data_IF_064419748334
#
_entry.id   IF_064419748334
#
_cell.length_a   1.000
_cell.length_b   1.000
_cell.length_c   1.000
_cell.angle_alpha   90.00
_cell.angle_beta   90.00
_cell.angle_gamma   90.00
#
_symmetry.space_group_name_H-M   'P 1'
#
loop_
_entity.id
_entity.type
_entity.pdbx_description
1 polymer ?
#
# COMPACT_ATOMS: atom_id res chain seq x y z
N UNK A 1 10.22 43.37 47.08
CA UNK A 1 10.97 43.00 48.18
C UNK A 1 11.82 44.60 48.81
N UNK A 2 12.68 44.81 50.01
CA UNK A 2 13.09 46.04 50.28
C UNK A 2 14.53 45.84 49.36
N UNK A 3 14.24 47.25 48.21
CA UNK A 3 15.28 47.27 47.62
C UNK A 3 17.12 47.42 47.45
N UNK A 4 18.07 46.70 47.04
CA UNK A 4 19.08 46.53 47.59
C UNK A 4 19.45 47.72 47.01
N UNK A 5 20.19 48.75 48.46
CA UNK A 5 20.80 49.98 48.21
C UNK A 5 22.26 49.97 47.43
N UNK A 6 21.89 50.24 46.35
CA UNK A 6 23.51 50.39 45.34
C UNK A 6 24.43 51.51 46.27
N UNK A 7 25.77 51.11 45.66
CA UNK A 7 26.67 52.64 45.75
C UNK A 7 27.39 52.88 44.49
N UNK A 8 26.92 54.07 44.12
CA UNK A 8 27.71 54.54 42.69
C UNK A 8 29.24 54.61 42.58
N UNK A 9 29.85 54.63 41.75
CA UNK A 9 31.57 55.28 42.26
C UNK A 9 31.31 56.35 41.69
N UNK A 10 32.35 57.45 42.09
CA UNK A 10 32.86 58.11 41.61
C UNK A 10 32.80 58.43 40.13
N UNK A 11 33.23 57.81 39.39
CA UNK A 11 33.28 57.04 37.91
C UNK A 11 31.91 56.98 36.99
N UNK A 12 30.90 56.02 37.89
CA UNK A 12 29.33 56.22 37.25
C UNK A 12 28.48 57.19 37.92
N UNK A 13 29.06 57.79 38.54
CA UNK A 13 28.00 59.26 39.10
C UNK A 13 28.47 60.40 37.92
N UNK A 14 29.74 60.38 37.74
CA UNK A 14 30.34 61.07 36.46
C UNK A 14 29.66 61.50 35.99
N UNK A 15 29.96 59.75 35.22
CA UNK A 15 28.73 59.63 33.73
C UNK A 15 27.40 59.75 33.88
N UNK A 16 27.05 59.53 34.94
CA UNK A 16 25.31 59.99 35.52
C UNK A 16 24.94 61.48 35.15
N UNK A 17 26.03 62.17 36.08
CA UNK A 17 25.42 63.11 35.54
C UNK A 17 26.10 64.10 34.36
N UNK A 18 27.19 63.39 33.23
CA UNK A 18 27.39 64.11 32.70
C UNK A 18 25.97 63.44 31.55
N UNK A 19 25.72 62.79 31.73
CA UNK A 19 24.33 61.82 30.86
C UNK A 19 23.12 63.11 31.02
N UNK A 20 23.02 63.76 32.30
CA UNK A 20 22.11 65.36 32.61
C UNK A 20 22.30 66.24 32.15
N UNK A 21 23.52 66.30 31.40
CA UNK A 21 23.86 68.22 30.94
C UNK A 21 24.32 68.17 29.52
N UNK A 22 24.54 66.72 28.88
CA UNK A 22 24.65 66.52 27.16
C UNK A 22 23.82 65.34 27.07
N UNK A 23 23.50 65.47 25.66
CA UNK A 23 22.72 64.13 24.96
C UNK A 23 24.42 63.42 24.49
N UNK A 24 23.39 61.82 24.50
CA UNK A 24 23.92 60.38 23.92
C UNK A 24 25.38 60.06 25.32
N UNK A 25 25.56 60.13 26.20
CA UNK A 25 25.73 59.04 27.18
C UNK A 25 25.04 57.97 27.17
N UNK A 26 25.92 56.75 26.62
CA UNK A 26 25.05 55.29 26.82
C UNK A 26 25.04 55.10 28.20
N UNK A 27 23.98 55.18 29.21
CA UNK A 27 23.87 54.37 30.19
C UNK A 27 23.76 52.71 30.34
N UNK A 28 23.44 52.46 29.32
CA UNK A 28 23.23 50.58 29.27
C UNK A 28 24.23 49.81 29.80
N UNK A 29 23.57 49.40 31.64
CA UNK A 29 24.02 48.31 32.07
C UNK A 29 24.64 47.07 31.37
N UNK A 30 25.36 47.29 30.68
CA UNK A 30 26.03 45.96 29.58
C UNK A 30 26.37 44.67 30.53
N UNK A 31 26.72 44.90 31.36
CA UNK A 31 28.02 43.69 32.40
C UNK A 31 27.40 43.41 33.83
N UNK A 32 27.30 42.93 34.40
CA UNK A 32 26.79 42.39 36.05
C UNK A 32 27.97 41.38 35.80
N UNK A 33 29.54 41.78 37.00
CA UNK A 33 30.34 41.57 37.61
C UNK A 33 30.14 40.74 39.10
N UNK A 34 30.82 39.94 39.39
CA UNK A 34 30.48 39.01 40.37
C UNK A 34 31.06 38.77 41.44
N UNK A 35 31.31 38.70 42.47
CA UNK A 35 32.28 38.14 43.60
C UNK A 35 31.92 37.82 44.45
N UNK A 36 32.56 36.78 44.85
CA UNK A 36 32.11 35.63 46.47
C UNK A 36 32.39 36.87 47.64
N UNK A 37 34.02 37.91 47.19
CA UNK A 37 34.21 38.51 48.25
C UNK A 37 33.72 39.11 49.27
N UNK A 38 33.08 39.66 50.29
CA UNK A 38 32.32 40.88 50.97
C UNK A 38 33.82 41.77 50.86
N UNK A 39 33.22 43.12 51.06
CA UNK A 39 33.95 44.10 50.71
C UNK A 39 33.07 45.53 51.06
N UNK A 40 33.45 46.86 51.42
CA UNK A 40 32.92 47.86 52.35
C UNK A 40 32.50 48.90 50.89
N UNK A 41 31.44 48.67 50.14
CA UNK A 41 30.83 49.39 48.98
C UNK A 41 31.04 50.81 49.27
N UNK A 42 32.30 51.44 48.61
CA UNK A 42 32.28 53.18 48.66
C UNK A 42 32.56 53.85 46.90
N UNK A 43 32.10 54.99 47.02
CA UNK A 43 32.31 55.84 45.51
C UNK A 43 33.70 55.59 45.36
N UNK A 44 34.82 55.49 45.90
CA UNK A 44 36.43 55.35 45.62
C UNK A 44 36.44 54.05 44.89
N UNK A 45 35.86 53.27 44.61
CA UNK A 45 36.13 51.55 43.64
C UNK A 45 36.21 51.86 42.58
N UNK A 46 37.32 51.74 41.85
CA UNK A 46 37.74 51.64 40.10
C UNK A 46 37.45 50.27 39.48
N UNK A 47 37.53 49.54 40.48
CA UNK A 47 37.47 47.88 40.14
C UNK A 47 36.34 46.61 41.36
N UNK A 48 35.72 46.02 40.40
CA UNK A 48 34.86 45.37 41.78
C UNK A 48 35.71 44.34 42.44
N UNK A 49 35.87 44.42 43.87
CA UNK A 49 37.21 43.44 44.30
C UNK A 49 36.50 42.02 44.79
N UNK A 50 37.40 40.97 44.13
CA UNK A 50 37.39 39.61 44.10
C UNK A 50 36.21 39.52 43.00
N UNK A 51 36.36 40.60 41.92
CA UNK A 51 35.50 39.76 40.98
C UNK A 51 36.04 37.83 40.38
N UNK A 52 35.56 38.04 39.97
CA UNK A 52 35.79 36.19 39.55
C UNK A 52 34.85 35.93 38.42
N UNK A 53 33.95 36.70 37.70
CA UNK A 53 33.21 35.94 36.79
C UNK A 53 32.30 37.67 36.22
N UNK A 54 32.10 37.65 35.19
CA UNK A 54 31.50 39.10 34.31
C UNK A 54 30.63 38.50 33.20
N UNK A 55 28.90 38.80 33.41
CA UNK A 55 27.90 37.87 32.88
C UNK A 55 27.66 39.42 31.79
N UNK A 56 27.04 38.89 30.92
CA UNK A 56 26.26 39.98 29.86
C UNK A 56 25.32 39.53 29.56
N UNK A 57 24.81 38.56 30.32
CA UNK A 57 23.02 37.87 30.37
C UNK A 57 22.74 39.21 31.81
N UNK A 58 22.31 40.30 31.96
CA UNK A 58 21.46 41.06 32.36
C UNK A 58 20.31 41.71 31.72
N UNK A 59 19.00 41.87 32.15
CA UNK A 59 18.24 42.45 31.70
C UNK A 59 17.56 43.31 33.11
N UNK A 60 16.90 44.31 32.57
CA UNK A 60 16.23 45.29 34.04
C UNK A 60 15.13 46.07 33.02
N UNK A 61 14.61 46.65 33.95
CA UNK A 61 13.35 47.48 33.47
C UNK A 61 13.18 49.19 35.08
N UNK A 62 12.73 49.84 34.78
CA UNK A 62 12.98 50.93 35.69
C UNK A 62 11.19 51.09 36.26
N UNK A 63 11.56 50.82 37.54
CA UNK A 63 10.17 50.59 38.13
C UNK A 63 9.77 52.07 39.13
N UNK A 64 10.61 52.43 39.69
CA UNK A 64 10.29 53.79 40.12
C UNK A 64 11.44 55.06 39.99
N UNK A 65 11.25 56.32 40.29
CA UNK A 65 12.47 57.07 39.97
C UNK A 65 14.15 57.12 40.56
N UNK A 66 13.66 55.99 41.69
CA UNK A 66 15.32 55.23 41.67
C UNK A 66 15.38 53.99 42.02
N UNK A 67 14.28 53.12 41.56
CA UNK A 67 14.76 51.34 41.79
C UNK A 67 14.08 51.19 39.99
N UNK A 68 15.15 49.79 40.11
CA UNK A 68 14.84 49.52 39.07
C UNK A 68 14.92 48.06 39.31
N UNK A 69 14.23 47.19 38.50
CA UNK A 69 14.22 45.57 38.90
C UNK A 69 15.08 45.04 37.72
N UNK A 70 15.99 44.44 38.20
CA UNK A 70 17.44 43.52 37.58
C UNK A 70 17.05 42.01 37.43
N UNK A 71 17.26 41.43 36.58
CA UNK A 71 17.40 40.18 36.21
C UNK A 71 18.81 39.63 35.62
N UNK A 72 19.78 38.54 36.30
CA UNK A 72 20.84 38.43 35.71
C UNK A 72 20.92 36.61 35.46
N UNK A 73 20.68 36.25 34.62
CA UNK A 73 20.98 34.55 34.60
C UNK A 73 22.62 34.49 34.09
N UNK A 74 22.60 32.55 34.32
CA UNK A 74 23.74 32.04 34.20
C UNK A 74 23.82 30.34 34.04
N UNK A 75 24.05 29.54 32.55
CA UNK A 75 23.70 28.54 32.42
C UNK A 75 24.70 27.90 32.13
N UNK A 76 26.09 28.24 32.49
CA UNK A 76 27.28 27.53 32.60
C UNK A 76 27.63 26.45 33.69
N UNK A 77 28.06 25.65 33.36
CA UNK A 77 28.42 24.18 34.27
C UNK A 77 29.61 24.52 35.45
N UNK A 78 28.97 25.71 36.53
CA UNK A 78 30.20 26.41 37.01
C UNK A 78 29.31 26.15 38.55
N UNK A 79 30.25 25.70 39.63
CA UNK A 79 29.56 25.73 40.53
C UNK A 79 30.07 27.87 41.69
N UNK A 80 29.60 28.47 42.45
CA UNK A 80 30.43 29.78 43.04
C UNK A 80 28.91 30.30 44.26
N UNK A 81 29.35 31.27 44.81
CA UNK A 81 28.72 32.01 45.86
C UNK A 81 28.59 33.26 45.56
N UNK A 82 27.90 34.18 45.56
CA UNK A 82 27.74 35.80 45.46
C UNK A 82 27.38 36.59 46.86
N UNK A 83 28.61 37.24 47.01
CA UNK A 83 28.51 38.19 48.08
C UNK A 83 28.01 39.67 48.05
N UNK A 84 28.75 39.83 46.57
CA UNK A 84 28.67 41.19 45.89
C UNK A 84 29.12 41.49 44.35
N UNK A 85 28.17 42.07 44.11
CA UNK A 85 27.95 42.14 42.45
C UNK A 85 28.24 43.84 41.99
N UNK A 86 29.13 44.38 41.15
CA UNK A 86 29.19 45.37 40.51
C UNK A 86 28.18 45.41 39.13
N UNK A 87 27.77 46.49 38.90
CA UNK A 87 26.86 47.21 37.70
C UNK A 87 28.04 47.62 36.54
N UNK A 88 28.19 47.40 35.38
CA UNK A 88 29.34 47.86 34.21
C UNK A 88 28.90 48.34 32.95
N UNK A 89 28.97 49.35 32.75
CA UNK A 89 28.63 50.53 31.36
C UNK A 89 29.09 49.40 30.58
N UNK A 90 28.31 49.86 28.69
CA UNK A 90 28.96 49.23 27.42
C UNK A 90 30.43 49.65 27.59
N UNK A 91 31.15 50.74 27.84
CA UNK A 91 32.29 50.66 27.91
C UNK A 91 33.22 50.44 29.00
N UNK A 92 32.75 49.75 30.30
CA UNK A 92 33.66 49.08 31.02
C UNK A 92 33.49 49.50 32.42
N UNK A 93 33.60 51.21 32.19
CA UNK A 93 32.71 51.89 33.48
C UNK A 93 31.99 51.37 34.56
N UNK A 94 33.12 50.61 35.92
CA UNK A 94 31.91 50.45 37.26
C UNK A 94 31.22 51.72 37.43
N UNK A 95 29.76 51.19 37.22
CA UNK A 95 28.65 52.36 37.47
C UNK A 95 28.10 51.96 39.14
N UNK A 96 27.99 51.18 39.80
CA UNK A 96 27.65 50.75 40.44
C UNK A 96 28.01 49.40 41.54
N UNK A 97 28.02 49.61 42.46
CA UNK A 97 27.91 48.07 43.82
C UNK A 97 27.84 48.28 44.40
N UNK A 98 27.26 46.69 44.61
CA UNK A 98 26.69 46.35 46.50
C UNK A 98 27.32 44.87 46.32
N UNK A 99 27.84 44.87 48.11
CA UNK A 99 28.11 43.96 49.09
C UNK A 99 27.22 43.36 50.12
N UNK A 100 27.19 42.42 50.39
CA UNK A 100 26.66 41.93 51.48
C UNK A 100 27.42 41.26 52.14
N UNK A 101 27.73 40.43 54.54
CA UNK A 101 28.54 39.47 54.69
C UNK A 101 27.93 38.15 54.19
N UNK A 102 26.71 38.12 53.83
CA UNK A 102 25.91 37.04 53.43
C UNK A 102 25.99 36.63 52.01
N UNK A 103 25.29 34.87 51.71
CA UNK A 103 25.49 35.02 50.29
C UNK A 103 24.00 35.99 49.74
N UNK A 104 24.55 36.20 48.37
CA UNK A 104 23.28 36.78 48.05
C UNK A 104 22.64 35.42 46.66
N UNK A 105 23.22 34.26 46.25
CA UNK A 105 22.87 33.79 45.76
C UNK A 105 24.08 32.27 45.74
N UNK A 106 23.88 31.29 45.72
CA UNK A 106 24.65 30.11 45.61
C UNK A 106 23.89 29.32 44.30
N UNK A 107 25.46 28.60 43.56
CA UNK A 107 24.87 28.20 42.08
C UNK A 107 25.28 26.83 42.17
N UNK A 108 25.24 25.45 42.00
CA UNK A 108 25.85 24.69 41.56
C UNK A 108 25.81 24.29 40.17
N UNK A 109 26.82 23.02 39.75
CA UNK A 109 26.72 22.45 38.42
C UNK A 109 25.91 22.24 37.66
N UNK A 110 24.65 22.03 38.47
CA UNK A 110 23.61 21.25 37.93
C UNK A 110 22.40 22.03 37.86
N UNK A 111 22.80 23.60 38.30
CA UNK A 111 21.55 24.31 38.12
C UNK A 111 21.85 25.72 37.15
N UNK A 112 20.91 26.77 36.75
CA UNK A 112 21.20 27.97 36.19
C UNK A 112 21.14 28.53 37.39
N UNK A 113 21.59 29.52 37.72
CA UNK A 113 21.36 30.99 38.19
C UNK A 113 19.89 32.11 37.14
N UNK A 114 19.22 32.29 38.27
CA UNK A 114 18.74 33.30 37.58
C UNK A 114 18.02 34.25 38.95
N UNK A 115 18.83 35.14 39.34
CA UNK A 115 18.85 36.27 40.03
C UNK A 115 18.02 37.05 39.13
N UNK A 116 16.37 37.51 40.07
CA UNK A 116 15.86 38.46 40.09
C UNK A 116 15.89 39.44 41.20
N UNK A 117 16.06 40.45 41.15
CA UNK A 117 16.56 41.61 42.27
C UNK A 117 16.13 43.38 41.96
N UNK A 118 15.01 43.64 43.26
CA UNK A 118 15.05 45.30 43.27
C UNK A 118 16.52 45.83 43.75
N UNK A 119 16.91 46.61 42.77
CA UNK A 119 17.86 47.53 43.32
C UNK A 119 17.80 49.48 43.44
N UNK A 120 18.42 49.36 44.24
CA UNK A 120 17.88 51.42 44.34
C UNK A 120 19.43 52.13 44.57
N UNK A 121 19.21 53.26 43.84
CA UNK A 121 20.00 53.90 43.53
C UNK A 121 19.80 54.93 44.50
N UNK A 122 21.48 55.68 44.95
CA UNK A 122 21.41 56.59 46.01
C UNK A 122 20.56 58.24 45.93
N UNK A 123 20.48 58.20 44.05
CA UNK A 123 20.24 59.70 43.47
C UNK A 123 18.72 59.59 42.65
N UNK A 124 17.66 59.56 41.98
CA UNK A 124 16.90 60.32 41.45
C UNK A 124 17.74 59.78 40.05
N UNK A 125 16.47 59.84 39.12
CA UNK A 125 16.73 59.98 37.51
C UNK A 125 17.08 58.89 36.36
N UNK A 126 17.10 57.46 37.02
CA UNK A 126 17.50 56.85 36.98
C UNK A 126 16.51 55.82 35.13
N UNK A 127 15.84 56.89 34.94
CA UNK A 127 14.57 56.27 33.82
C UNK A 127 16.00 56.78 32.33
N UNK A 128 17.03 57.10 32.26
CA UNK A 128 17.86 57.02 31.49
C UNK A 128 18.86 56.11 31.43
N UNK A 129 18.42 55.32 32.49
CA UNK A 129 19.42 53.80 32.47
C UNK A 129 18.53 52.70 31.42
N UNK A 130 19.38 52.50 30.45
CA UNK A 130 19.15 50.99 29.73
C UNK A 130 19.90 49.83 30.36
N UNK A 131 18.97 48.82 30.05
CA UNK A 131 19.80 46.97 30.04
C UNK A 131 19.64 46.51 29.01
N UNK A 132 20.42 45.82 29.01
CA UNK A 132 20.56 44.58 27.67
C UNK A 132 18.95 43.83 27.38
N UNK A 133 18.99 43.55 26.44
CA UNK A 133 17.58 42.73 25.88
C UNK A 133 16.51 41.88 26.70
N UNK A 134 15.87 41.83 27.01
CA UNK A 134 14.73 41.23 27.54
C UNK A 134 14.17 39.62 27.42
N UNK A 135 14.95 39.44 25.45
CA UNK A 135 14.57 38.17 25.70
C UNK A 135 15.37 36.94 25.96
N UNK A 136 14.29 36.33 27.04
CA UNK A 136 14.68 35.25 27.54
C UNK A 136 13.83 34.32 26.03
N UNK A 137 15.55 34.34 25.77
CA UNK A 137 15.34 32.99 24.48
C UNK A 137 15.10 31.92 24.74
N UNK A 138 14.07 31.16 24.57
CA UNK A 138 13.79 29.82 24.94
C UNK A 138 14.69 29.02 24.15
N UNK A 139 15.87 27.71 24.70
CA UNK A 139 16.17 27.41 23.06
C UNK A 139 15.70 26.62 22.26
N UNK A 140 15.63 26.50 21.05
CA UNK A 140 15.72 25.08 20.14
C UNK A 140 15.64 24.11 20.59
N UNK A 141 14.70 23.22 20.57
CA UNK A 141 15.28 21.68 20.41
C UNK A 141 15.87 21.04 19.63
N UNK A 142 16.73 20.20 19.64
CA UNK A 142 17.92 19.41 18.81
C UNK A 142 17.49 18.05 19.23
N UNK A 143 18.45 17.51 18.42
CA UNK A 143 18.90 15.73 18.83
C UNK A 143 19.51 15.71 19.71
N UNK A 144 20.27 16.61 20.31
CA UNK A 144 21.47 16.57 21.29
C UNK A 144 20.84 17.13 22.97
N UNK A 145 19.74 18.22 22.30
CA UNK A 145 19.70 19.14 23.54
C UNK A 145 17.95 19.62 23.43
N UNK A 146 17.38 18.92 24.63
CA UNK A 146 15.45 19.54 25.27
C UNK A 146 15.22 21.35 24.80
N UNK A 147 14.89 21.67 24.22
CA UNK A 147 14.41 23.01 24.28
C UNK A 147 12.52 22.99 23.69
N UNK A 148 12.54 24.42 23.33
CA UNK A 148 11.02 24.25 22.43
C UNK A 148 10.89 24.08 20.91
N UNK A 149 10.37 23.70 20.56
CA UNK A 149 9.69 22.95 18.90
C UNK A 149 8.52 23.44 18.71
N UNK A 150 7.96 23.38 17.45
CA UNK A 150 6.91 24.13 17.03
C UNK A 150 5.71 22.60 16.97
N UNK A 151 4.96 22.93 16.88
CA UNK A 151 3.86 21.57 16.71
C UNK A 151 3.51 21.98 14.81
N UNK A 152 3.79 20.25 14.07
CA UNK A 152 3.07 20.25 13.32
C UNK A 152 2.06 20.31 12.71
N UNK A 153 1.25 20.59 11.35
CA UNK A 153 0.08 20.76 11.15
C UNK A 153 0.02 19.39 10.47
N UNK A 154 -0.86 19.11 10.00
CA UNK A 154 -1.27 17.67 8.89
C UNK A 154 -0.31 17.53 7.55
N UNK A 155 -0.85 18.74 7.26
CA UNK A 155 -0.01 18.64 5.54
C UNK A 155 1.52 19.24 5.67
N UNK A 156 2.29 19.58 6.93
CA UNK A 156 3.68 19.69 7.46
C UNK A 156 3.95 18.36 7.36
N UNK A 157 3.28 17.47 8.12
CA UNK A 157 3.79 16.12 9.16
C UNK A 157 3.58 15.17 7.48
N UNK A 158 2.62 15.39 6.60
CA UNK A 158 2.41 14.51 5.21
C UNK A 158 3.69 14.96 4.30
N UNK A 159 4.16 16.21 4.36
CA UNK A 159 5.46 16.62 3.40
C UNK A 159 6.63 15.83 4.29
N UNK A 160 6.83 15.64 5.38
CA UNK A 160 7.69 14.94 6.28
C UNK A 160 8.85 16.25 6.68
N UNK A 161 8.18 17.08 7.34
CA UNK A 161 8.79 17.96 7.94
C UNK A 161 9.63 17.72 8.93
N UNK A 162 10.95 17.95 9.56
CA UNK A 162 12.12 17.51 10.23
C UNK A 162 12.06 18.52 11.25
N UNK A 163 11.41 19.70 11.38
CA UNK A 163 11.46 21.02 12.23
C UNK A 163 10.54 21.18 13.58
N UNK A 164 9.66 20.04 13.20
CA UNK A 164 8.93 20.18 14.06
C UNK A 164 8.24 18.77 14.57
N UNK A 165 7.56 18.76 15.56
CA UNK A 165 6.74 17.92 16.46
C UNK A 165 5.13 17.48 15.83
N UNK A 166 5.15 16.34 15.25
CA UNK A 166 3.76 15.79 14.82
C UNK A 166 3.01 15.48 16.18
N UNK A 167 1.75 16.18 16.04
CA UNK A 167 0.98 15.66 17.27
C UNK A 167 0.54 14.45 17.42
N UNK A 168 0.00 13.59 18.88
CA UNK A 168 -1.08 12.91 18.59
C UNK A 168 -2.10 12.74 17.36
N UNK A 169 -2.70 14.08 17.40
CA UNK A 169 -4.40 13.96 16.42
C UNK A 169 -3.51 13.86 15.46
N UNK A 170 -2.49 14.83 14.41
CA UNK A 170 -1.66 14.48 13.44
C UNK A 170 -1.71 13.07 12.90
N UNK A 171 -0.81 12.18 13.59
CA UNK A 171 -0.64 10.69 13.61
C UNK A 171 -1.86 10.33 12.97
N UNK A 172 -2.41 10.43 13.86
CA UNK A 172 -4.00 9.48 14.21
C UNK A 172 -4.42 9.82 12.83
N UNK A 173 -4.46 11.24 12.19
CA UNK A 173 -5.23 11.79 10.79
C UNK A 173 -4.27 10.58 9.52
N UNK A 174 -3.64 10.92 9.68
CA UNK A 174 -2.13 10.49 9.22
C UNK A 174 -2.74 8.72 8.99
N UNK A 175 -2.59 7.96 9.87
CA UNK A 175 -2.98 6.54 10.08
C UNK A 175 -4.12 6.00 9.49
N UNK A 176 -5.39 6.82 9.50
CA UNK A 176 -6.67 7.04 9.40
C UNK A 176 -6.69 6.85 7.93
N UNK A 177 -6.50 7.97 7.35
CA UNK A 177 -5.91 8.30 6.49
C UNK A 177 -5.47 6.77 5.31
N UNK A 178 -4.70 7.08 5.60
CA UNK A 178 -3.32 4.99 5.28
C UNK A 178 -4.29 3.94 5.17
N UNK A 179 -5.58 3.63 6.58
CA UNK A 179 -5.95 2.45 6.65
C UNK A 179 -7.19 2.91 5.46
N UNK A 180 -7.57 4.11 5.33
CA UNK A 180 -9.23 4.11 4.88
C UNK A 180 -8.43 3.89 3.13
N UNK A 181 -7.44 4.08 2.57
CA UNK A 181 -6.60 4.05 1.17
C UNK A 181 -6.60 2.57 0.75
N UNK A 182 -5.91 1.69 1.97
CA UNK A 182 -6.30 0.31 1.99
C UNK A 182 -7.21 0.01 2.09
N UNK A 183 -8.14 0.00 2.94
CA UNK A 183 -9.29 -0.46 2.74
C UNK A 183 -10.38 -0.39 1.57
N UNK A 184 -10.05 0.79 1.01
CA UNK A 184 -10.76 1.02 -0.36
C UNK A 184 -10.06 0.25 -1.61
N UNK A 185 -8.68 0.29 -1.56
CA UNK A 185 -7.97 -1.13 -2.39
C UNK A 185 -8.62 -2.04 -2.31
N UNK A 186 -9.03 -2.88 -0.85
CA UNK A 186 -8.96 -4.09 -0.74
C UNK A 186 -10.65 -4.35 -1.17
N UNK A 187 -11.13 -3.06 -0.76
CA UNK A 187 -12.67 -3.08 -1.12
C UNK A 187 -12.88 -3.44 -2.76
N UNK A 188 -12.10 -2.48 -3.53
CA UNK A 188 -11.69 -2.63 -5.18
C UNK A 188 -11.25 -3.85 -5.56
N UNK A 189 -10.42 -4.20 -4.86
CA UNK A 189 -9.94 -6.41 -4.88
C UNK A 189 -11.35 -7.33 -4.89
N UNK A 190 -11.91 -7.17 -3.71
CA UNK A 190 -13.28 -7.79 -3.43
C UNK A 190 -13.87 -7.66 -4.65
N UNK A 191 -14.62 -6.28 -5.05
CA UNK A 191 -15.72 -6.20 -5.81
C UNK A 191 -15.39 -6.45 -7.04
N UNK A 192 -14.58 -7.12 -7.65
CA UNK A 192 -13.72 -7.51 -8.91
C UNK A 192 -14.78 -9.18 -8.99
N UNK A 193 -14.86 -9.40 -9.98
CA UNK A 193 -15.82 -10.81 -10.14
C UNK A 193 -15.02 -11.67 -10.99
N UNK A 194 -14.80 -12.67 -10.96
CA UNK A 194 -14.46 -13.71 -12.17
C UNK A 194 -15.76 -14.02 -12.52
N UNK A 195 -16.16 -14.59 -14.47
CA UNK A 195 -17.02 -14.62 -14.57
C UNK A 195 -16.51 -16.15 -16.03
N UNK A 196 -17.56 -17.01 -15.63
CA UNK A 196 -17.50 -17.98 -16.34
C UNK A 196 -18.62 -17.63 -17.61
N UNK A 197 -17.62 -17.91 -18.98
CA UNK A 197 -18.49 -17.45 -19.87
C UNK A 197 -18.52 -19.01 -21.34
N UNK A 198 -19.63 -18.70 -22.18
CA UNK A 198 -20.09 -20.11 -23.08
C UNK A 198 -19.83 -21.30 -22.27
N UNK A 199 -18.61 -22.34 -22.89
CA UNK A 199 -18.33 -23.28 -22.30
C UNK A 199 -17.71 -23.16 -20.84
N UNK A 200 -17.69 -22.30 -20.16
CA UNK A 200 -16.65 -22.09 -18.84
C UNK A 200 -18.15 -21.91 -17.57
N UNK A 201 -18.36 -22.75 -17.00
CA UNK A 201 -18.62 -22.95 -15.78
C UNK A 201 -17.95 -21.98 -14.53
N UNK A 202 -19.28 -21.90 -13.65
CA UNK A 202 -18.37 -21.04 -12.20
C UNK A 202 -17.74 -19.70 -12.43
N UNK A 203 -16.84 -19.52 -11.61
CA UNK A 203 -16.52 -17.91 -11.60
C UNK A 203 -17.22 -17.71 -9.72
N UNK A 204 -17.14 -16.12 -9.80
CA UNK A 204 -17.76 -15.00 -8.45
C UNK A 204 -17.10 -14.35 -8.00
N UNK A 205 -16.93 -13.58 -7.33
CA UNK A 205 -16.56 -12.57 -6.36
C UNK A 205 -14.51 -13.29 -5.79
N UNK A 206 -13.78 -12.15 -5.67
CA UNK A 206 -12.60 -12.93 -5.14
C UNK A 206 -12.29 -13.44 -3.61
N UNK A 207 -13.75 -13.61 -2.58
CA UNK A 207 -13.74 -13.68 -1.61
C UNK A 207 -12.86 -15.32 -0.99
N UNK A 208 -12.85 -16.25 -1.52
CA UNK A 208 -12.10 -17.47 -1.06
C UNK A 208 -11.87 -18.29 -2.35
N UNK A 209 -11.49 -18.08 -2.94
CA UNK A 209 -10.60 -19.09 -4.48
C UNK A 209 -11.38 -19.07 -5.58
N UNK A 210 -10.94 -19.19 -6.49
CA UNK A 210 -12.96 -19.80 -7.69
C UNK A 210 -12.51 -20.83 -8.73
N UNK A 211 -12.90 -21.40 -8.76
CA UNK A 211 -12.85 -22.77 -9.82
C UNK A 211 -13.78 -22.40 -11.10
N UNK A 212 -12.74 -22.86 -12.27
CA UNK A 212 -13.78 -22.76 -13.69
C UNK A 212 -13.57 -24.08 -13.70
N UNK A 213 -14.83 -24.65 -14.64
CA UNK A 213 -15.08 -26.12 -15.25
C UNK A 213 -15.58 -25.98 -16.30
N UNK A 214 -14.89 -26.89 -17.40
CA UNK A 214 -15.97 -26.53 -18.89
C UNK A 214 -15.88 -28.83 -18.16
N UNK A 215 -17.02 -28.83 -18.66
CA UNK A 215 -17.48 -29.92 -19.08
C UNK A 215 -17.31 -30.77 -19.66
N UNK A 216 -16.75 -32.24 -20.10
CA UNK A 216 -16.63 -32.96 -20.99
C UNK A 216 -17.47 -33.28 -21.59
N UNK A 217 -17.97 -33.67 -22.88
CA UNK A 217 -19.02 -34.65 -23.98
C UNK A 217 -18.41 -36.35 -23.65
N UNK A 218 -19.30 -36.89 -23.01
CA UNK A 218 -19.44 -38.51 -22.89
C UNK A 218 -19.57 -38.57 -24.55
N UNK A 219 -19.06 -40.22 -25.04
CA UNK A 219 -19.24 -40.54 -25.85
C UNK A 219 -20.82 -40.47 -26.58
N UNK A 220 -22.03 -41.10 -25.73
CA UNK A 220 -23.02 -40.72 -25.80
C UNK A 220 -24.02 -39.16 -26.15
N UNK A 221 -23.36 -38.34 -25.44
CA UNK A 221 -23.78 -36.83 -25.80
C UNK A 221 -23.27 -35.96 -27.19
N UNK A 222 -22.12 -36.66 -27.81
CA UNK A 222 -21.14 -36.82 -29.05
C UNK A 222 -21.77 -37.08 -30.30
N UNK A 223 -22.65 -38.23 -29.98
CA UNK A 223 -23.48 -38.78 -30.65
C UNK A 223 -25.00 -38.58 -30.62
N UNK A 224 -25.48 -37.93 -29.68
CA UNK A 224 -26.33 -36.79 -30.08
C UNK A 224 -26.52 -35.88 -30.61
N UNK A 225 -25.71 -35.27 -30.54
CA UNK A 225 -25.18 -33.76 -31.05
C UNK A 225 -26.06 -32.61 -30.24
N UNK A 226 -26.21 -32.87 -29.23
CA UNK A 226 -27.69 -31.63 -28.50
C UNK A 226 -27.56 -30.99 -27.29
N UNK A 227 -25.92 -31.01 -27.22
CA UNK A 227 -25.59 -29.78 -25.97
C UNK A 227 -24.64 -29.30 -26.77
N UNK A 228 -25.02 -27.66 -26.08
CA UNK A 228 -24.24 -26.71 -26.43
C UNK A 228 -23.12 -26.35 -25.12
N UNK A 229 -23.14 -26.97 -23.99
CA UNK A 229 -22.67 -26.06 -22.77
C UNK A 229 -21.74 -27.33 -22.69
N UNK A 230 -20.92 -28.29 -23.38
CA UNK A 230 -19.71 -29.57 -23.14
C UNK A 230 -18.61 -29.29 -23.97
N UNK A 231 -17.69 -29.50 -24.12
CA UNK A 231 -16.63 -29.53 -25.16
C UNK A 231 -16.10 -30.88 -25.00
N UNK A 232 -16.02 -31.38 -26.52
CA UNK A 232 -15.79 -32.51 -27.07
C UNK A 232 -14.56 -32.67 -27.43
N UNK A 233 -13.79 -34.12 -26.48
CA UNK A 233 -12.43 -34.63 -25.85
C UNK A 233 -12.29 -35.42 -26.93
N UNK A 234 -10.88 -35.87 -27.05
CA UNK A 234 -10.24 -36.77 -28.19
C UNK A 234 -10.64 -38.26 -27.82
N UNK A 235 -11.40 -38.57 -26.48
CA UNK A 235 -12.00 -39.78 -26.01
C UNK A 235 -13.08 -39.61 -26.32
N UNK A 236 -14.34 -38.86 -26.23
CA UNK A 236 -15.66 -38.67 -26.63
C UNK A 236 -15.68 -38.66 -27.95
N UNK A 237 -14.76 -37.96 -29.25
CA UNK A 237 -15.14 -38.27 -30.57
C UNK A 237 -14.21 -39.68 -30.87
N UNK A 238 -13.52 -40.70 -30.00
CA UNK A 238 -13.34 -41.66 -29.91
C UNK A 238 -14.43 -42.79 -29.81
N UNK A 239 -15.25 -42.26 -29.53
CA UNK A 239 -16.64 -42.88 -29.19
C UNK A 239 -17.66 -43.08 -30.27
N UNK A 240 -17.34 -41.96 -30.85
CA UNK A 240 -18.28 -41.99 -33.07
C UNK A 240 -17.33 -43.24 -33.67
N UNK A 241 -16.52 -43.49 -33.56
CA UNK A 241 -15.57 -44.83 -33.78
C UNK A 241 -16.96 -45.98 -33.57
N UNK A 242 -17.60 -45.75 -33.67
CA UNK A 242 -18.12 -47.21 -33.81
C UNK A 242 -17.36 -48.40 -35.16
N UNK A 243 -17.20 -49.44 -34.92
CA UNK A 243 -16.56 -50.82 -35.84
C UNK A 243 -17.43 -50.92 -36.74
N UNK A 244 -17.23 -50.70 -38.15
CA UNK A 244 -17.85 -51.56 -39.11
C UNK A 244 -17.39 -53.00 -39.35
N UNK A 245 -18.19 -53.64 -39.19
CA UNK A 245 -18.75 -54.96 -38.84
C UNK A 245 -19.12 -55.61 -40.28
N UNK A 246 -19.05 -56.92 -40.18
CA UNK A 246 -19.11 -57.59 -41.33
C UNK A 246 -20.88 -57.79 -41.55
N UNK A 247 -21.19 -57.56 -40.27
CA UNK A 247 -22.86 -57.85 -40.33
C UNK A 247 -22.80 -56.47 -39.10
N UNK A 248 -23.51 -55.55 -39.47
CA UNK A 248 -23.02 -54.26 -38.41
C UNK A 248 -24.33 -52.78 -38.89
N UNK A 249 -24.20 -51.91 -37.64
CA UNK A 249 -24.90 -50.76 -38.54
C UNK A 249 -23.52 -49.76 -37.85
N UNK A 250 -23.26 -48.72 -38.58
CA UNK A 250 -22.52 -47.63 -37.82
C UNK A 250 -23.35 -45.98 -38.15
N UNK A 251 -22.80 -45.25 -37.51
CA UNK A 251 -23.50 -43.83 -37.72
C UNK A 251 -22.72 -43.02 -38.27
N UNK A 252 -23.01 -42.35 -39.30
CA UNK A 252 -21.69 -41.64 -40.06
C UNK A 252 -22.13 -39.96 -39.50
N UNK A 253 -23.47 -39.64 -38.73
CA UNK A 253 -23.65 -38.20 -38.29
C UNK A 253 -24.97 -38.41 -37.96
N UNK A 254 -25.31 -37.60 -37.17
CA UNK A 254 -26.90 -38.19 -36.33
C UNK A 254 -27.84 -38.02 -37.52
N UNK A 255 -28.74 -39.29 -37.15
CA UNK A 255 -29.99 -39.76 -38.72
C UNK A 255 -29.16 -40.05 -39.69
N UNK A 256 -27.83 -40.50 -39.96
CA UNK A 256 -27.19 -41.02 -41.24
C UNK A 256 -26.81 -42.36 -40.38
N UNK A 257 -27.03 -43.23 -41.32
CA UNK A 257 -26.26 -44.56 -41.71
C UNK A 257 -26.23 -45.42 -42.49
N UNK A 258 -24.82 -46.28 -42.22
CA UNK A 258 -24.33 -47.51 -42.58
C UNK A 258 -24.87 -48.81 -42.31
N UNK A 259 -25.42 -49.54 -42.66
CA UNK A 259 -25.23 -50.97 -42.44
C UNK A 259 -24.49 -51.99 -44.02
N UNK A 260 -23.83 -52.72 -43.24
CA UNK A 260 -23.25 -54.05 -43.41
C UNK A 260 -24.32 -55.74 -43.23
N UNK A 261 -23.62 -56.25 -44.18
CA UNK A 261 -24.30 -57.75 -43.65
C UNK A 261 -23.57 -58.65 -44.87
N UNK A 262 -23.88 -60.09 -44.58
CA UNK A 262 -23.73 -61.18 -45.74
C UNK A 262 -25.46 -61.86 -45.20
N UNK A 263 -25.97 -61.83 -46.46
CA UNK A 263 -26.85 -63.16 -46.69
C UNK A 263 -26.78 -64.26 -47.12
N UNK A 264 -26.27 -65.04 -46.09
CA UNK A 264 -26.20 -66.30 -45.92
C UNK A 264 -26.90 -67.30 -47.13
N UNK A 265 -26.21 -68.13 -47.31
CA UNK A 265 -27.21 -69.75 -48.42
C UNK A 265 -26.86 -69.18 -49.44
N UNK A 266 -27.42 -70.42 -50.79
CA UNK A 266 -26.84 -70.93 -51.84
C UNK A 266 -27.96 -70.13 -52.68
N UNK A 267 -27.94 -68.94 -53.06
CA UNK A 267 -29.20 -68.18 -53.82
C UNK A 267 -28.89 -68.50 -55.78
N UNK A 268 -29.92 -69.26 -55.90
CA UNK A 268 -29.77 -68.98 -57.35
C UNK A 268 -30.81 -67.66 -58.03
N UNK A 269 -30.90 -67.62 -59.21
CA UNK A 269 -31.10 -66.78 -59.69
C UNK A 269 -32.83 -66.29 -59.39
N UNK A 270 -33.12 -65.16 -59.14
CA UNK A 270 -34.32 -64.92 -58.89
C UNK A 270 -33.89 -63.79 -58.06
N UNK A 271 -34.95 -63.00 -56.79
CA UNK A 271 -35.11 -61.65 -55.74
C UNK A 271 -34.39 -62.49 -54.79
N UNK A 272 -33.98 -61.99 -53.97
CA UNK A 272 -32.98 -62.12 -52.76
C UNK A 272 -33.69 -61.37 -51.67
N UNK A 273 -34.72 -61.10 -50.60
CA UNK A 273 -35.13 -59.81 -49.58
C UNK A 273 -33.78 -60.53 -48.44
N UNK A 274 -33.52 -59.40 -48.48
CA UNK A 274 -32.22 -58.53 -47.78
C UNK A 274 -33.41 -57.69 -46.52
N UNK A 275 -33.35 -57.92 -45.37
CA UNK A 275 -33.93 -57.27 -44.30
C UNK A 275 -33.35 -56.65 -43.43
N UNK A 276 -32.67 -55.68 -43.69
CA UNK A 276 -32.39 -54.68 -42.41
C UNK A 276 -33.06 -54.98 -40.95
N UNK A 277 -31.33 -55.35 -39.78
CA UNK A 277 -32.37 -55.94 -38.45
C UNK A 277 -32.91 -55.15 -37.31
N UNK A 278 -32.53 -53.20 -38.31
CA UNK A 278 -32.76 -52.52 -37.73
C UNK A 278 -33.08 -51.82 -39.12
N UNK A 279 -34.66 -51.46 -39.18
CA UNK A 279 -34.99 -50.64 -40.44
C UNK A 279 -34.11 -49.07 -40.42
N UNK A 280 -33.67 -47.99 -41.40
CA UNK A 280 -33.07 -47.23 -41.78
C UNK A 280 -34.49 -45.92 -41.12
N UNK A 281 -34.65 -44.70 -40.79
CA UNK A 281 -35.38 -44.20 -39.93
C UNK A 281 -36.80 -43.85 -40.67
N UNK A 282 -36.46 -42.97 -41.89
CA UNK A 282 -36.80 -42.73 -42.72
C UNK A 282 -37.13 -43.44 -44.00
N UNK A 283 -36.04 -43.71 -44.60
CA UNK A 283 -35.19 -44.79 -45.90
C UNK A 283 -34.05 -44.84 -46.27
N UNK A 284 -34.03 -46.23 -46.57
CA UNK A 284 -32.74 -46.69 -46.93
C UNK A 284 -32.12 -45.93 -48.72
N UNK A 285 -31.15 -44.84 -48.85
CA UNK A 285 -31.11 -44.38 -50.32
C UNK A 285 -30.11 -44.76 -51.34
N UNK A 286 -29.48 -45.91 -50.88
CA UNK A 286 -28.93 -46.73 -51.67
C UNK A 286 -28.56 -48.22 -51.27
N UNK A 287 -28.58 -49.04 -52.00
CA UNK A 287 -27.88 -50.82 -51.06
C UNK A 287 -27.45 -51.28 -52.20
N UNK A 288 -25.74 -52.07 -51.97
CA UNK A 288 -25.04 -52.53 -53.23
C UNK A 288 -24.89 -54.10 -52.40
N UNK A 289 -25.32 -55.11 -53.41
CA UNK A 289 -25.09 -56.69 -53.20
C UNK A 289 -23.48 -56.75 -53.89
N UNK A 290 -22.60 -58.03 -53.40
CA UNK A 290 -21.81 -58.51 -54.14
C UNK A 290 -21.95 -59.90 -53.88
N UNK A 291 -22.02 -60.88 -55.07
CA UNK A 291 -22.02 -62.01 -54.95
C UNK A 291 -20.47 -62.90 -54.10
N UNK A 292 -21.02 -63.56 -53.27
CA UNK A 292 -19.61 -64.79 -52.53
C UNK A 292 -19.73 -65.91 -53.52
N UNK A 293 -18.62 -66.36 -54.03
CA UNK A 293 -18.23 -68.08 -54.51
C UNK A 293 -17.19 -68.01 -53.43
N UNK A 294 -17.00 -68.04 -52.46
CA UNK A 294 -16.18 -68.83 -51.43
C UNK A 294 -16.07 -70.63 -51.78
N UNK A 295 -17.31 -71.02 -52.49
CA UNK A 295 -16.96 -72.30 -53.46
C UNK A 295 -16.24 -72.83 -54.76
N UNK A 296 -15.47 -71.79 -55.31
CA UNK A 296 -14.35 -71.54 -55.95
C UNK A 296 -14.84 -72.03 -57.00
N UNK A 297 -16.60 -71.91 -57.43
CA UNK A 297 -17.32 -72.63 -58.68
C UNK A 297 -16.96 -71.40 -60.00
N UNK A 298 -16.35 -72.26 -60.97
CA UNK A 298 -16.45 -71.75 -62.53
C UNK A 298 -17.70 -71.41 -63.55
N UNK A 299 -18.86 -71.90 -63.11
CA UNK A 299 -20.23 -71.87 -63.44
C UNK A 299 -20.76 -70.67 -62.27
N UNK A 300 -20.51 -69.65 -61.77
CA UNK A 300 -21.06 -68.94 -60.91
C UNK A 300 -20.90 -67.51 -61.14
N UNK A 301 -20.98 -67.21 -62.56
CA UNK A 301 -20.89 -65.34 -63.31
C UNK A 301 -22.00 -64.92 -62.98
N UNK A 302 -22.52 -64.18 -62.08
CA UNK A 302 -23.93 -64.13 -61.49
C UNK A 302 -23.45 -62.23 -60.66
N UNK A 303 -24.56 -61.69 -61.46
CA UNK A 303 -24.59 -60.17 -60.76
C UNK A 303 -25.46 -60.38 -59.62
N UNK A 304 -25.43 -59.02 -58.57
CA UNK A 304 -26.12 -58.80 -57.79
C UNK A 304 -26.76 -57.08 -58.08
N UNK A 305 -28.35 -57.21 -58.25
CA UNK A 305 -28.82 -55.83 -59.04
C UNK A 305 -29.66 -55.58 -57.56
N UNK A 306 -30.14 -53.80 -57.56
CA UNK A 306 -31.66 -53.91 -56.50
C UNK A 306 -32.53 -53.77 -57.73
N UNK A 307 -33.44 -54.82 -57.14
CA UNK A 307 -34.85 -54.63 -57.46
C UNK A 307 -36.47 -53.51 -56.51
N UNK A 308 -35.57 -53.68 -55.84
CA UNK A 308 -36.34 -52.29 -54.61
C UNK A 308 -35.70 -52.46 -53.48
N UNK A 309 -36.00 -50.86 -53.40
CA UNK A 309 -35.76 -50.56 -51.72
C UNK A 309 -36.66 -50.11 -50.79
N UNK A 310 -36.07 -50.02 -49.94
CA UNK A 310 -37.51 -49.73 -48.42
C UNK A 310 -36.48 -48.68 -47.55
N UNK A 311 -37.07 -48.31 -46.08
CA UNK A 311 -36.50 -48.33 -45.02
C UNK A 311 -36.05 -49.51 -44.22
N UNK A 312 -36.69 -50.58 -44.77
CA UNK A 312 -36.62 -51.40 -44.11
C UNK A 312 -35.86 -52.69 -44.49
N UNK A 313 -35.91 -52.72 -46.16
CA UNK A 313 -35.18 -54.33 -47.00
C UNK A 313 -34.61 -53.54 -48.14
N UNK A 314 -33.76 -54.18 -48.41
CA UNK A 314 -33.30 -54.33 -50.07
C UNK A 314 -33.29 -55.52 -50.76
N UNK A 315 -33.99 -55.34 -51.93
CA UNK A 315 -34.61 -56.80 -52.75
C UNK A 315 -33.41 -56.77 -53.60
N UNK A 316 -32.73 -57.53 -53.23
CA UNK A 316 -32.01 -57.93 -53.96
C UNK A 316 -32.47 -58.97 -55.54
N UNK A 317 -31.49 -59.38 -56.46
CA UNK A 317 -32.06 -59.73 -57.82
C UNK A 317 -30.72 -60.19 -58.33
N UNK A 318 -30.55 -61.70 -57.95
CA UNK A 318 -29.74 -62.59 -58.62
C UNK A 318 -29.81 -62.64 -59.87
N UNK A 319 -28.73 -62.62 -61.14
CA UNK A 319 -29.34 -62.37 -62.42
C UNK A 319 -27.75 -63.74 -62.39
N UNK A 320 -28.04 -64.96 -63.16
CA UNK A 320 -26.77 -65.61 -63.56
C UNK A 320 -26.41 -65.03 -65.46
N UNK A 321 -25.17 -65.40 -65.61
CA UNK A 321 -25.29 -65.74 -67.20
C UNK A 321 -26.02 -66.82 -67.58
N UNK A 322 -26.39 -66.65 -68.77
CA UNK A 322 -27.26 -67.53 -69.27
C UNK A 322 -26.82 -69.00 -69.76
N UNK A 323 -25.17 -69.25 -69.12
CA UNK A 323 -24.61 -70.53 -69.55
C UNK A 323 -24.82 -71.56 -68.06
N UNK A 324 -25.13 -70.46 -66.78
CA UNK A 324 -24.56 -70.98 -65.43
C UNK A 324 -25.61 -71.93 -64.71
N UNK A 325 -24.73 -72.66 -64.45
CA UNK A 325 -25.82 -74.07 -63.34
C UNK A 325 -25.86 -73.20 -61.90
N UNK A 326 -24.47 -73.06 -61.56
CA UNK A 326 -24.35 -73.02 -60.15
C UNK A 326 -25.03 -71.77 -59.35
N UNK A 327 -25.02 -71.61 -57.75
CA UNK A 327 -25.99 -70.92 -57.64
C UNK A 327 -24.54 -69.61 -56.52
N UNK A 328 -25.26 -68.94 -55.91
CA UNK A 328 -23.90 -68.26 -55.05
C UNK A 328 -23.75 -68.49 -54.07
N UNK A 329 -22.58 -68.34 -53.42
CA UNK A 329 -23.09 -68.93 -51.55
C UNK A 329 -23.59 -67.85 -50.76
N UNK A 330 -23.36 -66.82 -51.11
CA UNK A 330 -23.84 -65.69 -50.49
C UNK A 330 -23.88 -64.45 -51.01
N UNK A 331 -24.82 -63.29 -50.38
CA UNK A 331 -24.50 -62.09 -50.83
C UNK A 331 -23.92 -61.10 -49.69
N UNK A 332 -22.68 -60.87 -50.05
CA UNK A 332 -22.53 -59.44 -49.17
C UNK A 332 -23.15 -58.18 -49.58
N UNK A 333 -23.39 -57.48 -48.45
CA UNK A 333 -24.20 -55.97 -48.89
C UNK A 333 -23.58 -54.89 -48.03
N UNK A 334 -23.81 -53.52 -48.64
CA UNK A 334 -23.83 -52.08 -47.76
C UNK A 334 -24.86 -51.44 -48.15
N UNK A 335 -25.45 -50.83 -47.43
CA UNK A 335 -26.18 -49.78 -47.58
C UNK A 335 -26.60 -48.70 -46.61
N UNK A 336 -26.90 -47.37 -47.38
CA UNK A 336 -27.05 -46.08 -46.65
C UNK A 336 -27.79 -45.48 -46.37
N UNK A 337 -28.18 -44.78 -45.48
CA UNK A 337 -29.80 -44.47 -45.24
C UNK A 337 -29.82 -43.24 -43.99
N UNK A 338 -30.99 -43.17 -44.24
CA UNK A 338 -31.21 -41.98 -43.04
C UNK A 338 -32.86 -41.86 -42.41
#
# INVERSE_FOLDING_TARGET
MTALKLTMTTAGLGRFTAAQASDDIDLTIARVGLTATNFVAAPTLTALPGEFKRLATVSGSVEAQNIVHMTVTDDEAVTYSVRGFGLFLADGTLFAVYAQPTPIAEKSVGSMLALAIDIAFPVAGVENITFGSTNFLNPPGTEARKGVVELATLAEADAGDTTRVTTGAVVKAMITAAIDAVSQALAGLTARTIYGSGLVKGGGDLTANRTLTVDAASGAEVRAGTRGDVAITPAGLAALAGTIATNGEFQMTPGVFVKTGVTQGPHGEGSVAINFATPFPNACLIAVGIAINTSGRIECDSYVQERALSAATFTAFVQKQASDSANIDAIRWIAVGR
#
